data_IF_814182111850
#
_entry.id   IF_814182111850
#
_cell.length_a   1.000
_cell.length_b   1.000
_cell.length_c   1.000
_cell.angle_alpha   90.00
_cell.angle_beta   90.00
_cell.angle_gamma   90.00
#
_symmetry.space_group_name_H-M   'P 1'
#
loop_
_entity.id
_entity.type
_entity.pdbx_description
1 polymer ?
#
# COMPACT_ATOMS: atom_id res chain seq x y z
N UNK A 1 -22.44 -1.51 4.49
CA UNK A 1 -21.95 -0.61 5.75
C UNK A 1 -21.16 -1.85 6.89
N UNK A 2 -21.55 -2.36 7.23
CA UNK A 2 -21.00 -3.34 8.73
C UNK A 2 -20.24 -4.47 8.15
N UNK A 3 -19.35 -4.82 7.04
CA UNK A 3 -18.38 -6.20 7.12
C UNK A 3 -16.85 -6.24 7.78
N UNK A 4 -16.89 -4.62 7.81
CA UNK A 4 -15.44 -4.13 8.06
C UNK A 4 -15.08 -4.29 9.62
N UNK A 5 -16.43 -4.43 10.32
CA UNK A 5 -16.46 -4.30 11.58
C UNK A 5 -16.85 -5.74 12.56
N UNK A 6 -16.21 -6.82 11.78
CA UNK A 6 -16.13 -8.45 12.66
C UNK A 6 -14.94 -8.60 13.56
N UNK A 7 -15.14 -8.41 14.54
CA UNK A 7 -14.40 -8.97 15.73
C UNK A 7 -13.61 -9.94 15.57
N UNK A 8 -14.00 -10.72 14.41
CA UNK A 8 -13.01 -12.22 14.24
C UNK A 8 -11.73 -11.39 12.78
N UNK A 9 -10.33 -11.39 13.41
CA UNK A 9 -9.54 -11.45 12.84
C UNK A 9 -8.96 -12.59 11.57
N UNK A 10 -10.11 -12.33 10.79
CA UNK A 10 -10.32 -13.52 9.52
C UNK A 10 -9.42 -12.59 8.41
N UNK A 11 -9.04 -11.41 8.32
CA UNK A 11 -8.69 -10.58 7.44
C UNK A 11 -8.06 -9.68 7.88
N UNK A 12 -6.36 -9.77 7.81
CA UNK A 12 -5.50 -8.61 8.15
C UNK A 12 -5.02 -7.56 7.68
N UNK A 13 -6.65 -6.61 7.85
CA UNK A 13 -6.61 -5.14 7.31
C UNK A 13 -5.43 -4.13 7.32
N UNK A 14 -4.42 -4.45 8.07
CA UNK A 14 -3.08 -4.11 7.75
C UNK A 14 -2.14 -4.12 6.41
N UNK A 15 -2.62 -5.38 5.97
CA UNK A 15 -2.07 -5.79 5.03
C UNK A 15 -2.82 -5.93 3.74
N UNK A 16 -4.08 -5.48 3.92
CA UNK A 16 -5.21 -4.98 3.15
C UNK A 16 -5.17 -4.11 2.26
N UNK A 17 -4.47 -2.98 3.39
CA UNK A 17 -4.25 -1.13 3.77
C UNK A 17 -3.06 -1.56 2.71
N UNK A 18 -2.51 -1.99 3.60
CA UNK A 18 -0.78 -2.10 2.80
C UNK A 18 -0.67 -2.51 1.01
N UNK A 19 -1.57 -3.92 1.07
CA UNK A 19 -1.31 -3.93 -0.96
C UNK A 19 -2.05 -2.99 -1.24
N UNK A 20 -3.22 -2.73 -0.76
CA UNK A 20 -4.01 -1.62 -1.83
C UNK A 20 -3.23 -0.25 -2.14
N UNK A 21 -2.70 0.06 -1.11
CA UNK A 21 -1.46 1.35 -1.34
C UNK A 21 -0.10 1.07 -2.31
N UNK A 22 0.04 -0.60 -1.87
CA UNK A 22 1.13 -1.00 -2.65
C UNK A 22 0.33 -1.44 -4.76
N UNK A 23 -0.40 -1.53 -4.60
CA UNK A 23 -1.04 -1.97 -6.23
C UNK A 23 -1.45 0.09 -6.69
N UNK A 24 -1.84 0.98 -6.35
CA UNK A 24 -1.97 2.09 -6.71
C UNK A 24 -0.61 2.88 -7.13
N UNK A 25 0.62 2.60 -6.00
CA UNK A 25 2.31 2.60 -6.48
C UNK A 25 2.49 2.15 -7.80
N UNK A 26 2.02 0.89 -7.55
CA UNK A 26 2.65 0.13 -8.97
C UNK A 26 1.53 0.62 -10.29
N UNK A 27 0.45 1.03 -10.12
CA UNK A 27 0.09 1.53 -11.37
C UNK A 27 0.56 2.92 -11.49
N UNK A 28 0.67 3.45 -10.85
CA UNK A 28 1.26 4.92 -10.91
C UNK A 28 3.11 5.09 -11.51
N UNK A 29 4.11 3.96 -11.39
CA UNK A 29 5.05 3.44 -11.45
C UNK A 29 4.67 3.17 -13.40
N UNK A 30 3.51 2.20 -13.65
CA UNK A 30 3.35 1.43 -14.93
C UNK A 30 2.98 3.09 -15.66
N UNK A 31 2.23 3.94 -15.41
CA UNK A 31 1.95 4.85 -15.84
C UNK A 31 2.72 5.89 -16.22
N UNK A 32 3.72 6.17 -15.10
CA UNK A 32 4.63 7.00 -15.50
C UNK A 32 5.71 6.39 -16.35
N UNK A 33 6.22 5.09 -16.40
CA UNK A 33 7.13 4.69 -17.56
C UNK A 33 6.27 4.29 -18.81
N UNK A 34 4.91 4.60 -18.88
CA UNK A 34 4.61 4.70 -20.29
C UNK A 34 4.20 6.00 -20.88
N UNK A 35 3.91 6.84 -19.82
CA UNK A 35 4.56 8.15 -20.45
C UNK A 35 5.62 8.60 -20.47
N UNK A 36 6.62 8.09 -19.82
CA UNK A 36 8.26 8.42 -20.62
C UNK A 36 8.71 7.56 -21.35
N UNK A 37 7.96 6.92 -21.86
CA UNK A 37 8.14 6.05 -23.13
C UNK A 37 7.41 6.82 -24.16
N UNK A 38 6.80 8.07 -24.04
CA UNK A 38 5.45 8.70 -24.60
C UNK A 38 6.28 10.22 -24.41
N UNK A 39 7.38 10.39 -24.72
CA UNK A 39 7.91 11.70 -24.22
C UNK A 39 7.61 12.56 -23.34
N UNK A 40 6.76 12.26 -22.60
CA UNK A 40 5.85 13.37 -21.52
C UNK A 40 6.66 12.84 -19.94
N UNK A 41 7.17 13.92 -19.30
CA UNK A 41 7.62 13.68 -17.96
C UNK A 41 6.17 13.88 -17.05
N UNK A 42 5.98 12.30 -16.05
CA UNK A 42 4.99 12.77 -15.37
C UNK A 42 5.31 13.45 -14.20
N UNK A 43 4.40 14.62 -13.34
CA UNK A 43 5.27 15.20 -12.45
C UNK A 43 4.46 14.85 -11.02
N UNK A 44 5.20 13.75 -10.93
CA UNK A 44 4.66 12.98 -9.95
C UNK A 44 5.55 14.10 -8.67
N UNK A 45 4.11 14.29 -7.61
CA UNK A 45 4.36 15.18 -6.32
C UNK A 45 4.84 14.33 -5.01
N UNK A 46 6.26 14.45 -4.76
CA UNK A 46 6.82 13.55 -3.65
C UNK A 46 6.17 13.34 -2.50
N UNK A 47 5.40 14.30 -1.73
CA UNK A 47 4.77 13.95 -0.57
C UNK A 47 3.83 13.32 -0.85
N UNK A 48 2.99 13.15 -2.00
CA UNK A 48 2.00 12.61 -2.40
C UNK A 48 2.83 10.72 -2.63
N UNK A 49 3.61 10.85 -3.46
CA UNK A 49 4.41 9.20 -3.69
C UNK A 49 5.12 8.75 -2.36
N UNK A 50 5.27 9.28 -1.28
CA UNK A 50 6.05 9.32 -0.06
C UNK A 50 4.82 8.66 1.20
N UNK A 51 4.00 9.38 1.23
CA UNK A 51 2.90 8.93 1.74
C UNK A 51 2.63 7.74 1.57
N UNK A 52 1.61 7.36 0.32
CA UNK A 52 1.83 5.66 0.09
C UNK A 52 3.05 5.15 -0.01
N UNK A 53 4.43 5.33 0.31
CA UNK A 53 5.86 4.63 0.71
C UNK A 53 5.58 4.47 2.06
N UNK A 54 5.02 5.22 3.15
CA UNK A 54 4.89 5.18 3.96
C UNK A 54 4.11 4.48 4.57
N UNK A 55 2.62 4.39 4.49
CA UNK A 55 1.43 3.33 4.43
C UNK A 55 1.75 2.04 4.08
N UNK A 56 2.51 2.03 2.98
CA UNK A 56 2.64 0.17 2.59
C UNK A 56 3.61 0.11 3.68
N UNK A 57 4.85 0.22 4.08
CA UNK A 57 5.98 -0.15 5.19
C UNK A 57 5.43 -0.14 6.30
N UNK A 58 4.66 0.74 6.75
CA UNK A 58 3.80 0.68 8.01
C UNK A 58 3.06 -0.64 7.53
N UNK A 59 2.30 -0.75 6.94
CA UNK A 59 1.02 -1.26 7.08
C UNK A 59 1.66 -3.01 7.24
N UNK A 60 2.68 -3.43 5.83
CA UNK A 60 3.46 -4.59 5.68
C UNK A 60 4.04 -4.99 6.60
N UNK A 61 5.10 -3.62 7.65
CA UNK A 61 5.86 -3.95 8.83
C UNK A 61 4.76 -4.63 10.22
N UNK A 62 3.84 -3.71 10.26
CA UNK A 62 3.35 -3.81 11.17
C UNK A 62 2.50 -5.53 11.41
N UNK A 63 1.71 -6.02 10.34
CA UNK A 63 1.32 -6.74 9.78
C UNK A 63 2.67 -8.06 9.73
N UNK A 64 3.69 -7.89 9.21
CA UNK A 64 4.82 -8.81 9.83
C UNK A 64 5.29 -8.89 10.81
N UNK A 65 5.16 -8.19 11.70
CA UNK A 65 5.77 -8.27 13.45
C UNK A 65 4.85 -8.74 14.35
N UNK A 66 3.35 -8.59 13.72
CA UNK A 66 2.29 -9.39 14.56
C UNK A 66 2.66 -10.72 13.89
N UNK A 67 2.85 -10.90 12.88
CA UNK A 67 2.71 -12.68 12.31
C UNK A 67 3.83 -12.88 13.18
N UNK A 68 5.10 -12.61 13.24
CA UNK A 68 6.05 -13.44 13.81
C UNK A 68 6.11 -13.21 15.60
N UNK A 69 5.45 -11.55 16.32
CA UNK A 69 5.73 -11.53 17.71
C UNK A 69 4.64 -12.31 18.34
N UNK A 70 3.07 -12.54 17.29
CA UNK A 70 1.95 -12.71 18.10
C UNK A 70 1.98 -14.13 18.72
N UNK A 71 2.82 -15.17 18.34
CA UNK A 71 2.69 -16.34 18.40
C UNK A 71 3.53 -16.35 20.35
N UNK A 72 2.13 -15.77 21.01
CA UNK A 72 2.37 -16.33 22.39
C UNK A 72 0.90 -16.85 22.78
#
# INVERSE_FOLDING_TARGET
>A
MWAIFKDDNDYNEKSIIGFASFAVMTLFAVVDLGTGIAGKDLVINDMVYNSFVFVTLGSFGIAGAEKVMGKK
#
